data_IF_600964589151
#
_entry.id   IF_600964589151
#
_cell.length_a   1.000
_cell.length_b   1.000
_cell.length_c   1.000
_cell.angle_alpha   90.00
_cell.angle_beta   90.00
_cell.angle_gamma   90.00
#
_symmetry.space_group_name_H-M   'P 1'
#
loop_
_entity.id
_entity.type
_entity.pdbx_description
1 polymer ?
#
# COMPACT_ATOMS: atom_id res chain seq x y z
N UNK A 1 18.71 34.23 17.97
CA UNK A 1 18.44 33.34 16.84
C UNK A 1 17.80 31.88 17.12
N UNK A 2 16.44 31.76 17.60
CA UNK A 2 15.88 30.41 16.97
C UNK A 2 15.91 29.56 16.22
N UNK A 3 16.50 28.08 16.04
CA UNK A 3 16.24 27.02 15.07
C UNK A 3 14.80 26.77 15.59
N UNK A 4 13.98 27.43 14.07
CA UNK A 4 12.43 26.36 13.89
C UNK A 4 12.82 25.02 13.53
N UNK A 5 12.67 24.40 14.44
CA UNK A 5 12.49 23.20 13.69
C UNK A 5 10.78 22.87 13.20
N UNK A 6 10.58 21.75 12.84
CA UNK A 6 9.33 21.41 11.78
C UNK A 6 9.87 20.73 10.20
N UNK A 7 10.21 19.40 10.87
CA UNK A 7 10.07 18.81 9.82
C UNK A 7 8.32 18.56 9.74
N UNK A 8 7.43 18.85 9.26
CA UNK A 8 5.79 18.68 9.17
C UNK A 8 5.78 17.55 7.99
N UNK A 9 5.16 17.08 8.59
CA UNK A 9 4.92 15.18 7.61
C UNK A 9 4.55 15.47 6.17
N UNK A 10 4.54 14.45 5.45
CA UNK A 10 3.98 14.55 4.38
C UNK A 10 2.26 14.08 4.81
N UNK A 11 2.05 13.28 5.67
CA UNK A 11 0.94 12.81 6.40
C UNK A 11 0.30 14.41 6.66
N UNK A 12 0.84 15.46 7.31
CA UNK A 12 -0.07 16.52 7.54
C UNK A 12 -0.01 17.57 6.42
N UNK A 13 0.89 16.89 4.73
CA UNK A 13 0.79 17.44 4.17
C UNK A 13 -0.60 16.93 3.49
N UNK A 14 -0.79 16.28 3.48
CA UNK A 14 -2.60 15.42 2.66
C UNK A 14 -3.46 16.14 3.16
N UNK A 15 -3.26 15.68 5.20
CA UNK A 15 -4.24 16.10 5.27
C UNK A 15 -4.80 17.58 4.80
N UNK A 16 -3.84 18.56 5.14
CA UNK A 16 -3.60 20.07 5.41
C UNK A 16 -4.37 20.30 3.99
N UNK A 17 -4.17 19.59 2.94
CA UNK A 17 -4.54 19.95 1.33
C UNK A 17 -5.72 19.54 1.44
N UNK A 18 -6.17 18.33 1.79
CA UNK A 18 -7.42 17.50 1.80
C UNK A 18 -8.58 18.88 2.53
N UNK A 19 -8.37 19.40 3.44
CA UNK A 19 -9.25 20.43 4.39
C UNK A 19 -9.10 21.81 3.40
N UNK A 20 -7.87 22.27 2.58
CA UNK A 20 -8.29 23.10 1.53
C UNK A 20 -8.72 23.36 0.79
N UNK A 21 -8.65 22.03 -0.29
CA UNK A 21 -9.52 21.77 -1.27
C UNK A 21 -10.96 21.71 -1.04
N UNK A 22 -11.37 21.19 -0.02
CA UNK A 22 -13.05 21.01 0.61
C UNK A 22 -13.51 22.50 1.01
N UNK A 23 -12.66 23.58 0.85
CA UNK A 23 -12.92 25.02 1.23
C UNK A 23 -13.46 25.33 -0.07
N UNK A 24 -13.08 24.67 -0.61
CA UNK A 24 -12.73 25.96 -2.56
C UNK A 24 -14.19 25.30 -2.87
N UNK A 25 -15.00 24.28 -2.34
CA UNK A 25 -16.57 23.78 -3.11
C UNK A 25 -17.03 23.59 -4.19
N UNK A 26 -15.69 24.05 -4.97
CA UNK A 26 -16.04 23.70 -6.89
C UNK A 26 -15.76 22.12 -7.06
N UNK A 27 -16.68 21.64 -8.12
CA UNK A 27 -16.63 20.43 -8.75
C UNK A 27 -14.98 19.88 -9.01
N UNK A 28 -13.87 20.53 -9.00
CA UNK A 28 -12.79 20.26 -9.53
C UNK A 28 -11.95 19.91 -8.14
N UNK A 29 -12.21 20.71 -7.07
CA UNK A 29 -10.93 20.84 -5.54
C UNK A 29 -12.24 19.43 -4.89
N UNK A 30 -13.97 19.26 -4.41
CA UNK A 30 -14.25 18.01 -4.36
C UNK A 30 -13.32 16.74 -5.20
N UNK A 31 -12.78 17.01 -6.51
CA UNK A 31 -12.31 15.91 -7.32
C UNK A 31 -11.27 15.58 -6.80
N UNK A 32 -10.13 16.45 -6.56
CA UNK A 32 -8.99 16.52 -6.09
C UNK A 32 -8.95 15.76 -4.60
N UNK A 33 -9.81 16.56 -3.72
CA UNK A 33 -9.84 16.25 -1.97
C UNK A 33 -10.36 14.52 -2.48
N UNK A 34 -11.48 13.71 -3.03
CA UNK A 34 -11.81 12.33 -3.29
C UNK A 34 -10.14 11.68 -3.63
N UNK A 35 -9.80 11.88 -4.44
CA UNK A 35 -8.29 11.73 -4.98
C UNK A 35 -7.40 11.19 -3.70
N UNK A 36 -7.07 12.43 -3.32
CA UNK A 36 -6.12 12.31 -2.26
C UNK A 36 -6.78 11.42 -1.17
N UNK A 37 -7.98 11.61 -0.69
CA UNK A 37 -8.47 11.11 0.37
C UNK A 37 -8.30 9.11 0.37
N UNK A 38 -8.25 8.54 -0.89
CA UNK A 38 -8.30 7.57 -1.22
C UNK A 38 -6.79 6.85 -1.32
N UNK A 39 -6.13 7.66 -1.94
CA UNK A 39 -4.81 7.36 -2.22
C UNK A 39 -3.91 7.49 -0.90
N UNK A 40 -4.35 8.26 0.11
CA UNK A 40 -3.86 8.63 1.56
C UNK A 40 -4.09 7.06 1.85
N UNK A 41 -5.78 7.43 2.24
CA UNK A 41 -6.04 5.23 2.71
C UNK A 41 -5.32 4.24 1.97
N UNK A 42 -5.28 4.28 0.91
CA UNK A 42 -4.40 3.30 0.55
C UNK A 42 -2.64 2.82 0.49
N UNK A 43 -2.33 3.75 0.39
CA UNK A 43 -0.95 4.39 0.93
C UNK A 43 -0.86 3.98 2.40
N UNK A 44 -1.34 3.94 3.11
CA UNK A 44 -1.45 3.74 4.56
C UNK A 44 -1.60 2.24 4.71
N UNK A 45 -2.41 1.44 4.25
CA UNK A 45 -2.32 0.23 3.84
C UNK A 45 -1.26 -0.27 3.29
N UNK A 46 -1.10 -0.14 2.00
CA UNK A 46 -0.15 -0.76 1.19
C UNK A 46 1.29 -1.02 2.30
N UNK A 47 0.92 0.57 2.84
CA UNK A 47 2.59 0.73 3.37
C UNK A 47 3.15 -0.33 4.96
N UNK A 48 2.04 -0.70 5.59
CA UNK A 48 1.88 -1.74 6.05
C UNK A 48 1.76 -3.74 5.91
N UNK A 49 1.17 -3.41 4.46
CA UNK A 49 1.55 -4.49 4.13
C UNK A 49 2.95 -5.14 3.68
N UNK A 50 3.54 -3.99 2.66
CA UNK A 50 4.57 -4.59 2.48
C UNK A 50 6.38 -3.86 3.70
N UNK A 51 5.25 -3.60 4.40
CA UNK A 51 6.49 -3.55 5.70
C UNK A 51 6.44 -4.76 6.91
N UNK A 52 5.02 -5.74 6.45
CA UNK A 52 5.05 -7.20 7.22
C UNK A 52 5.72 -8.09 5.84
N UNK A 53 5.64 -8.15 4.81
CA UNK A 53 6.04 -8.46 3.54
C UNK A 53 7.80 -8.65 3.80
N UNK A 54 8.14 -7.29 4.21
CA UNK A 54 9.51 -7.18 3.98
C UNK A 54 10.47 -7.86 5.34
N UNK A 55 9.31 -8.40 6.41
CA UNK A 55 9.34 -8.98 7.82
C UNK A 55 9.70 -10.48 7.77
N UNK A 56 9.11 -10.64 6.83
CA UNK A 56 9.09 -12.11 5.77
C UNK A 56 10.27 -12.74 5.32
N UNK A 57 10.71 -11.50 4.54
CA UNK A 57 11.77 -11.48 3.88
C UNK A 57 13.10 -11.44 4.65
N UNK A 58 13.13 -11.03 5.53
CA UNK A 58 14.79 -10.99 6.83
C UNK A 58 14.52 -12.15 7.25
N UNK A 59 13.25 -12.96 7.61
CA UNK A 59 13.35 -14.18 8.46
C UNK A 59 13.92 -15.96 7.25
N UNK A 60 13.17 -15.07 6.10
CA UNK A 60 13.54 -16.30 5.47
C UNK A 60 14.78 -17.21 4.64
N UNK A 61 15.90 -15.87 4.84
CA UNK A 61 17.35 -15.88 4.03
C UNK A 61 18.22 -17.01 4.00
N UNK A 62 17.80 -18.27 5.09
CA UNK A 62 18.92 -18.99 4.71
C UNK A 62 18.56 -20.96 4.89
N UNK A 63 16.73 -20.49 5.30
CA UNK A 63 16.15 -22.38 5.14
C UNK A 63 14.60 -21.92 4.90
N UNK A 64 13.89 -22.91 4.87
CA UNK A 64 12.25 -23.12 4.81
C UNK A 64 11.85 -22.65 6.24
N UNK A 65 10.86 -21.93 6.89
CA UNK A 65 10.45 -21.15 7.95
C UNK A 65 8.56 -21.62 8.03
N UNK A 66 8.55 -21.90 8.86
CA UNK A 66 7.26 -22.80 8.90
C UNK A 66 6.21 -21.20 9.43
N UNK A 67 4.92 -20.97 8.80
CA UNK A 67 4.42 -19.79 8.88
C UNK A 67 4.24 -19.10 10.10
N UNK A 68 4.02 -20.39 10.89
CA UNK A 68 3.34 -20.19 12.24
C UNK A 68 4.55 -19.52 13.49
N UNK A 69 5.84 -19.81 12.66
CA UNK A 69 6.70 -19.60 13.40
C UNK A 69 8.25 -18.04 13.09
N UNK A 70 6.95 -18.06 12.63
CA UNK A 70 7.07 -16.01 11.98
C UNK A 70 6.55 -14.66 12.34
N UNK A 71 7.09 -14.49 13.74
CA UNK A 71 6.69 -13.13 14.59
C UNK A 71 7.05 -11.94 13.99
N UNK A 72 5.57 -11.45 13.37
CA UNK A 72 5.05 -10.24 12.44
C UNK A 72 4.99 -9.28 14.11
N UNK A 73 6.05 -7.95 13.40
CA UNK A 73 5.65 -6.87 14.70
C UNK A 73 4.57 -6.12 13.81
N UNK A 74 3.53 -5.65 14.45
CA UNK A 74 2.41 -5.12 14.10
C UNK A 74 2.78 -3.52 13.55
N UNK A 75 2.40 -2.53 12.67
CA UNK A 75 2.78 -1.31 12.83
C UNK A 75 2.06 -0.43 13.80
N UNK A 76 1.78 0.94 13.91
CA UNK A 76 0.97 1.91 14.27
C UNK A 76 -0.23 1.68 14.60
N UNK A 77 -0.85 1.10 13.50
CA UNK A 77 -2.31 0.85 13.72
C UNK A 77 -2.82 -0.59 13.17
N UNK A 78 -4.02 -1.11 13.30
CA UNK A 78 -3.75 -2.82 13.25
C UNK A 78 -4.53 -2.23 11.49
N UNK A 79 -4.14 -3.56 11.11
CA UNK A 79 -4.35 -4.02 9.38
C UNK A 79 -5.95 -3.71 9.44
N UNK A 80 -6.66 -3.78 10.28
CA UNK A 80 -8.17 -4.17 10.74
C UNK A 80 -8.71 -2.72 10.29
N UNK A 81 -7.93 -1.74 10.78
CA UNK A 81 -8.56 -0.73 10.73
C UNK A 81 -7.51 0.61 9.39
N UNK A 82 -6.65 0.19 9.12
CA UNK A 82 -6.55 0.21 8.04
C UNK A 82 -7.23 0.14 6.09
N UNK A 83 -7.88 -1.75 6.63
CA UNK A 83 -8.15 -1.88 5.78
C UNK A 83 -9.98 -1.36 5.42
N UNK A 84 -10.02 -1.24 6.71
CA UNK A 84 -12.04 -0.29 6.77
C UNK A 84 -11.49 1.05 6.11
N UNK A 85 -10.59 1.70 6.81
CA UNK A 85 -10.49 2.90 6.42
C UNK A 85 -10.34 3.12 4.71
N UNK A 86 -9.40 2.40 4.05
CA UNK A 86 -9.67 2.37 2.47
C UNK A 86 -11.48 1.68 2.34
N UNK A 87 -11.71 0.90 2.92
CA UNK A 87 -13.24 0.61 1.91
C UNK A 87 -14.26 1.71 2.37
N UNK A 88 -13.99 2.72 3.97
CA UNK A 88 -14.72 4.16 3.99
C UNK A 88 -14.36 4.92 2.93
N UNK A 89 -12.96 5.15 2.69
CA UNK A 89 -12.92 5.99 1.92
C UNK A 89 -13.09 5.82 0.17
N UNK A 90 -12.83 4.64 -0.24
CA UNK A 90 -14.17 4.28 -1.27
C UNK A 90 -15.51 4.37 -1.76
N UNK A 91 -16.03 4.08 -0.37
CA UNK A 91 -17.41 4.56 -0.67
C UNK A 91 -17.75 5.73 -0.39
N UNK A 92 -17.22 7.06 0.47
CA UNK A 92 -17.20 7.91 0.84
C UNK A 92 -16.98 8.58 -0.46
N UNK A 93 -15.92 8.49 -1.34
CA UNK A 93 -15.77 9.24 -2.54
C UNK A 93 -15.33 8.39 -3.52
N UNK A 94 -15.33 7.16 -4.13
CA UNK A 94 -14.95 6.83 -5.13
C UNK A 94 -16.06 7.06 -6.43
N UNK A 95 -17.02 7.45 -6.36
CA UNK A 95 -18.19 8.26 -7.06
C UNK A 95 -17.54 9.27 -7.64
N UNK A 96 -16.55 10.17 -6.88
CA UNK A 96 -15.83 11.32 -7.37
C UNK A 96 -14.51 10.98 -8.00
N UNK A 97 -14.24 9.45 -8.19
CA UNK A 97 -13.11 8.89 -8.96
C UNK A 97 -13.24 8.90 -10.42
N UNK A 98 -12.11 8.22 -11.35
CA UNK A 98 -12.04 8.17 -12.93
C UNK A 98 -12.86 6.58 -12.48
N UNK A 99 -13.28 6.08 -13.35
CA UNK A 99 -13.78 4.35 -12.69
C UNK A 99 -12.79 3.62 -12.70
N UNK A 100 -11.88 3.31 -13.96
CA UNK A 100 -10.44 2.85 -13.72
C UNK A 100 -9.86 2.85 -12.53
N UNK A 101 -9.68 3.91 -11.97
CA UNK A 101 -8.58 4.39 -10.61
C UNK A 101 -9.49 3.13 -9.44
N UNK A 102 -11.20 3.68 -9.34
CA UNK A 102 -11.81 3.15 -8.31
C UNK A 102 -12.22 1.57 -8.39
N UNK A 103 -12.24 1.32 -9.56
CA UNK A 103 -11.99 0.00 -10.17
C UNK A 103 -10.79 -1.25 -9.21
N UNK A 104 -9.73 -0.24 -9.82
CA UNK A 104 -8.31 -0.50 -9.19
C UNK A 104 -8.46 -0.69 -7.52
N UNK A 105 -8.70 0.39 -7.35
CA UNK A 105 -8.29 0.38 -6.04
C UNK A 105 -9.05 -0.75 -5.00
N UNK A 106 -10.46 -0.76 -5.55
CA UNK A 106 -11.39 -1.76 -4.92
C UNK A 106 -11.07 -3.27 -5.60
N UNK A 107 -10.40 -3.50 -6.71
CA UNK A 107 -9.87 -4.43 -6.52
C UNK A 107 -8.79 -5.51 -6.03
N UNK A 108 -7.86 -3.87 -5.48
CA UNK A 108 -6.86 -4.18 -4.80
C UNK A 108 -7.21 -4.74 -2.77
N UNK A 109 -8.64 -3.57 -2.93
CA UNK A 109 -9.18 -4.01 -1.14
C UNK A 109 -9.94 -5.73 -1.24
N UNK A 110 -9.85 -5.95 -2.24
CA UNK A 110 -11.10 -7.13 -2.24
C UNK A 110 -9.53 -8.11 -2.30
N UNK A 111 -8.66 -8.31 -3.33
CA UNK A 111 -7.41 -9.15 -3.45
C UNK A 111 -6.54 -9.26 -2.17
N UNK A 112 -6.47 -8.02 -1.21
CA UNK A 112 -5.53 -8.29 0.30
C UNK A 112 -7.04 -8.55 1.17
N UNK A 113 -8.14 -8.67 1.31
CA UNK A 113 -8.81 -8.52 2.07
C UNK A 113 -8.68 -9.77 2.92
N UNK A 114 -8.60 -11.50 2.71
CA UNK A 114 -8.43 -12.06 3.23
C UNK A 114 -7.02 -12.34 3.96
N UNK A 115 -6.10 -11.42 4.01
CA UNK A 115 -4.77 -11.00 4.25
C UNK A 115 -5.48 -10.44 5.68
N UNK A 116 -5.56 -8.81 4.98
CA UNK A 116 -5.97 -8.14 5.94
C UNK A 116 -7.01 -9.12 7.41
N UNK A 117 -8.33 -9.86 7.18
CA UNK A 117 -9.07 -9.84 8.20
C UNK A 117 -8.51 -11.62 8.57
N UNK A 118 -7.06 -12.23 8.42
CA UNK A 118 -6.68 -13.18 9.05
C UNK A 118 -6.98 -13.34 10.23
N UNK A 119 -7.64 -15.22 10.55
CA UNK A 119 -7.59 -15.21 12.09
C UNK A 119 -6.91 -15.32 12.82
N UNK A 120 -5.57 -15.29 12.35
CA UNK A 120 -4.33 -15.63 13.28
C UNK A 120 -2.79 -14.69 12.46
N UNK A 121 -1.91 -15.51 13.07
CA UNK A 121 -0.56 -14.79 12.12
C UNK A 121 0.02 -15.56 10.94
N UNK A 122 -0.09 -16.83 11.57
CA UNK A 122 -0.26 -17.79 10.16
C UNK A 122 -0.92 -17.61 8.82
N UNK A 123 -2.10 -17.58 9.15
CA UNK A 123 -3.13 -16.98 8.29
C UNK A 123 -2.64 -15.53 7.52
N UNK A 124 -2.09 -14.48 8.15
CA UNK A 124 -1.81 -13.25 7.64
C UNK A 124 -0.09 -13.47 6.81
N UNK A 125 0.47 -14.25 7.16
CA UNK A 125 1.69 -14.59 7.11
C UNK A 125 1.05 -15.09 5.05
N UNK A 126 0.98 -16.67 5.17
CA UNK A 126 -0.02 -17.14 3.91
C UNK A 126 -0.80 -16.50 3.07
N UNK A 127 -1.20 -15.20 3.58
CA UNK A 127 -2.40 -14.56 2.92
C UNK A 127 -1.32 -13.40 2.22
N UNK A 128 -0.03 -12.92 3.01
CA UNK A 128 0.74 -12.03 1.97
C UNK A 128 1.48 -12.48 1.32
N UNK A 129 2.19 -14.12 1.75
CA UNK A 129 2.96 -14.86 0.44
C UNK A 129 2.36 -15.02 -0.57
N UNK A 130 0.76 -15.40 -0.53
CA UNK A 130 0.01 -15.76 -1.81
C UNK A 130 -0.45 -14.42 -2.50
N UNK A 131 -0.82 -13.41 -1.72
CA UNK A 131 -1.13 -12.11 -2.31
C UNK A 131 0.04 -11.84 -3.38
N UNK A 132 1.37 -11.68 -2.67
CA UNK A 132 2.85 -11.45 -3.87
C UNK A 132 3.27 -12.34 -4.81
N UNK A 133 2.76 -13.75 -4.51
CA UNK A 133 2.64 -14.85 -5.48
C UNK A 133 1.96 -14.32 -6.98
N UNK A 134 0.54 -13.93 -6.37
CA UNK A 134 -0.18 -13.43 -7.59
C UNK A 134 0.26 -12.34 -8.06
N UNK A 135 0.70 -11.19 -7.62
CA UNK A 135 1.28 -10.39 -8.36
C UNK A 135 2.40 -10.30 -9.04
N UNK A 136 3.20 -11.56 -8.44
CA UNK A 136 4.57 -11.69 -9.59
C UNK A 136 4.01 -12.48 -10.45
N UNK A 137 2.99 -13.61 -10.36
CA UNK A 137 2.50 -14.52 -11.74
C UNK A 137 2.33 -13.07 -12.83
N UNK A 138 1.23 -12.33 -12.58
CA UNK A 138 0.56 -11.11 -13.27
C UNK A 138 1.71 -10.36 -13.89
N UNK A 139 2.70 -10.30 -13.57
CA UNK A 139 4.43 -9.52 -14.38
C UNK A 139 4.89 -10.54 -14.77
N UNK A 140 5.15 -10.23 -16.13
CA UNK A 140 5.91 -10.67 -17.64
C UNK A 140 7.37 -10.21 -16.86
N UNK A 141 8.91 -11.00 -16.83
CA UNK A 141 9.89 -10.90 -16.91
C UNK A 141 10.57 -10.63 -18.83
N UNK A 142 12.02 -10.03 -18.86
CA UNK A 142 12.05 -10.19 -20.19
C UNK A 142 11.88 -11.34 -20.92
N UNK A 143 11.63 -12.54 -20.81
CA UNK A 143 11.79 -13.79 -21.50
C UNK A 143 10.16 -14.07 -21.64
N UNK A 144 9.17 -13.08 -21.00
CA UNK A 144 8.18 -13.10 -21.41
C UNK A 144 7.30 -14.17 -20.42
N UNK A 145 7.97 -14.46 -19.60
CA UNK A 145 7.54 -15.49 -18.50
C UNK A 145 6.99 -15.03 -17.53
N UNK A 146 6.02 -15.34 -16.88
CA UNK A 146 5.57 -14.89 -15.19
C UNK A 146 6.85 -14.82 -14.37
N UNK A 147 6.92 -13.63 -13.73
CA UNK A 147 7.89 -13.42 -12.79
C UNK A 147 8.20 -14.33 -11.23
N UNK A 148 9.36 -15.07 -11.03
CA UNK A 148 9.40 -15.84 -9.83
C UNK A 148 8.83 -14.91 -8.44
N UNK A 149 8.41 -15.30 -7.37
CA UNK A 149 7.95 -15.20 -6.95
C UNK A 149 9.44 -14.41 -5.56
N UNK A 150 9.26 -13.56 -4.89
CA UNK A 150 10.75 -13.35 -3.92
C UNK A 150 10.29 -14.35 -2.67
N UNK A 151 9.15 -14.60 -2.23
CA UNK A 151 8.95 -15.22 -1.01
C UNK A 151 7.95 -16.26 -1.88
N UNK A 152 7.86 -17.55 -1.46
CA UNK A 152 7.36 -18.54 -2.02
C UNK A 152 6.51 -19.55 -1.03
N UNK A 153 5.33 -20.26 -1.20
CA UNK A 153 5.05 -20.64 -0.17
C UNK A 153 5.44 -22.66 -0.44
N UNK A 154 5.86 -23.34 0.63
CA UNK A 154 6.29 -24.69 0.14
C UNK A 154 5.35 -25.70 0.82
N UNK A 155 4.08 -26.06 0.90
CA UNK A 155 3.73 -26.41 2.09
C UNK A 155 3.09 -25.52 3.08
N UNK A 156 3.52 -25.18 4.14
CA UNK A 156 3.20 -24.30 5.57
C UNK A 156 4.34 -23.69 5.67
N UNK A 157 5.58 -23.74 4.71
CA UNK A 157 6.71 -23.41 4.89
C UNK A 157 6.80 -21.90 4.36
N UNK A 158 7.65 -21.22 4.76
CA UNK A 158 7.91 -20.13 3.84
C UNK A 158 9.40 -19.85 3.20
N UNK A 159 9.43 -20.02 1.90
CA UNK A 159 10.84 -20.02 1.21
C UNK A 159 11.02 -18.54 0.88
N UNK A 160 12.29 -17.95 1.37
CA UNK A 160 12.75 -16.50 0.12
C UNK A 160 13.99 -16.93 -0.57
N UNK A 161 13.69 -16.03 -1.80
CA UNK A 161 15.09 -16.35 -2.92
C UNK A 161 16.39 -15.38 -2.24
N UNK A 162 17.15 -15.89 -1.99
CA UNK A 162 18.50 -15.58 -1.73
C UNK A 162 18.81 -13.89 -2.28
N UNK A 163 18.41 -13.72 -3.33
CA UNK A 163 18.71 -12.54 -4.22
C UNK A 163 17.50 -11.01 -3.58
N UNK A 164 16.37 -11.44 -2.93
CA UNK A 164 16.01 -10.57 -2.59
C UNK A 164 15.43 -10.88 -0.65
N UNK A 165 16.10 -11.72 0.17
CA UNK A 165 16.38 -11.80 1.39
C UNK A 165 17.05 -10.52 1.91
N UNK A 166 16.24 -10.17 2.83
CA UNK A 166 16.69 -8.99 4.23
C UNK A 166 17.77 -9.49 4.80
N UNK A 167 19.57 -9.40 4.81
CA UNK A 167 20.21 -9.34 6.08
C UNK A 167 19.43 -8.71 7.59
N UNK A 168 19.23 -7.66 7.14
CA UNK A 168 18.30 -7.09 8.67
C UNK A 168 16.96 -7.37 8.35
N UNK A 169 16.31 -6.64 10.03
CA UNK A 169 14.75 -6.67 9.93
C UNK A 169 14.66 -5.50 9.55
N UNK A 170 13.92 -5.15 8.39
CA UNK A 170 13.56 -4.08 8.20
C UNK A 170 12.79 -2.97 9.42
N UNK A 171 13.35 -1.63 9.10
CA UNK A 171 12.75 -0.27 10.13
C UNK A 171 11.30 -0.23 9.97
N UNK A 172 10.74 0.40 10.73
CA UNK A 172 9.45 0.48 10.70
C UNK A 172 8.97 1.81 9.24
N UNK A 173 8.39 1.61 8.29
CA UNK A 173 8.33 2.82 7.41
C UNK A 173 7.67 4.30 7.97
N UNK A 174 8.31 5.49 7.89
CA UNK A 174 7.91 6.85 8.29
C UNK A 174 6.40 6.89 7.83
N UNK A 175 5.49 7.52 8.33
CA UNK A 175 4.05 7.67 7.78
C UNK A 175 4.30 8.48 6.44
N UNK A 176 5.24 9.88 6.54
CA UNK A 176 5.64 10.99 5.83
C UNK A 176 6.24 10.57 4.44
N UNK A 177 6.69 9.42 3.57
CA UNK A 177 6.80 8.71 2.66
C UNK A 177 5.95 7.84 2.09
N UNK A 178 5.82 8.40 0.35
CA UNK A 178 5.35 6.82 -0.46
C UNK A 178 5.63 5.92 -0.65
N UNK A 179 5.14 4.59 -0.92
CA UNK A 179 5.94 3.36 -0.91
C UNK A 179 6.56 3.16 -1.78
N UNK A 180 6.59 4.37 -3.09
CA UNK A 180 7.03 4.16 -4.27
C UNK A 180 7.37 5.26 -5.24
N UNK A 181 8.36 5.49 -5.42
CA UNK A 181 8.96 7.56 -5.98
C UNK A 181 7.55 7.39 -7.31
N UNK A 182 7.41 5.97 -8.31
CA UNK A 182 7.28 5.96 -9.45
C UNK A 182 5.18 5.95 -8.94
N UNK A 183 5.29 6.21 -8.10
CA UNK A 183 3.60 6.31 -7.58
C UNK A 183 3.76 7.49 -7.56
N UNK A 184 4.23 8.58 -7.63
CA UNK A 184 4.05 9.92 -7.64
C UNK A 184 3.77 10.43 -9.34
N UNK A 185 4.23 9.63 -10.09
CA UNK A 185 3.84 9.65 -11.82
C UNK A 185 2.41 9.28 -11.96
N UNK A 186 2.16 8.28 -11.61
CA UNK A 186 1.13 7.58 -11.52
C UNK A 186 -0.04 8.11 -10.91
N UNK A 187 0.08 8.75 -9.60
CA UNK A 187 -0.80 9.80 -8.43
C UNK A 187 -0.93 10.97 -9.64
N UNK A 188 -0.32 11.76 -10.56
CA UNK A 188 0.21 13.07 -11.34
C UNK A 188 -0.91 12.24 -12.63
N UNK A 189 -0.59 11.02 -12.98
CA UNK A 189 -1.59 10.75 -13.64
C UNK A 189 -3.23 10.70 -13.44
N UNK A 190 -3.15 9.97 -12.38
CA UNK A 190 -4.67 10.08 -12.24
C UNK A 190 -5.36 11.32 -11.34
N UNK A 191 -4.80 12.49 -11.19
CA UNK A 191 -4.78 13.54 -11.04
C UNK A 191 -5.13 14.32 -12.69
N UNK A 192 -4.21 13.82 -13.86
CA UNK A 192 -4.78 14.78 -14.98
C UNK A 192 -6.03 13.50 -15.74
N UNK A 193 -6.35 11.99 -15.37
CA UNK A 193 -7.02 11.84 -15.39
C UNK A 193 -8.56 12.12 -15.06
N UNK A 194 -8.67 12.14 -14.15
CA UNK A 194 -9.44 12.78 -13.28
C UNK A 194 -10.09 14.21 -13.51
N UNK A 195 -9.19 15.04 -14.66
CA UNK A 195 -9.65 16.31 -15.30
C UNK A 195 -8.97 17.48 -14.13
N UNK A 196 -8.15 17.12 -13.05
CA UNK A 196 -7.72 17.65 -12.22
C UNK A 196 -6.86 18.60 -12.48
N UNK A 197 -5.85 18.66 -13.58
CA UNK A 197 -5.05 19.92 -14.19
C UNK A 197 -5.28 20.15 -14.98
N UNK A 198 -6.61 19.94 -16.27
CA UNK A 198 -6.86 20.91 -17.18
C UNK A 198 -7.85 21.90 -16.87
N UNK A 199 -8.18 21.91 -15.88
CA UNK A 199 -8.59 23.23 -15.11
C UNK A 199 -7.92 24.82 -15.41
N UNK A 200 -6.75 24.73 -15.49
CA UNK A 200 -5.94 25.74 -15.04
C UNK A 200 -5.66 26.49 -16.65
N UNK A 201 -6.25 26.52 -17.14
CA UNK A 201 -5.52 27.29 -19.08
C UNK A 201 -6.96 27.81 -19.39
#
# INVERSE_FOLDING_TARGET
MQATDGTSSDGDTFQGLNAQLRKERDPLSERLAAVVAVASAFEDLHRELLYRFDQIRAVGHRRPVPTTSIGLIDGSSGLEDLGDALKGALSAHGACLPHAVADAVHGFSLAIEPTVWAPDEGGLVEGLVRHHERVQAGKLDASRQPKRPWVELRGHDVVVAPRYALDERPEKPSASAFTHPYRIEQFAGMLREAGAWEAAS
#
